data_IF_269755713258
#
_entry.id   IF_269755713258
#
_cell.length_a   1.000
_cell.length_b   1.000
_cell.length_c   1.000
_cell.angle_alpha   90.00
_cell.angle_beta   90.00
_cell.angle_gamma   90.00
#
_symmetry.space_group_name_H-M   'P 1'
#
loop_
_entity.id
_entity.type
_entity.pdbx_description
1 polymer ?
#
# COMPACT_ATOMS: atom_id res chain seq x y z
N UNK A 1 22.15 -22.97 -6.63
CA UNK A 1 21.62 -23.06 -5.06
C UNK A 1 21.25 -22.21 -4.40
N UNK A 2 19.68 -22.28 -4.49
CA UNK A 2 18.52 -20.95 -4.10
C UNK A 2 18.87 -21.44 -2.65
N UNK A 3 18.84 -20.43 -1.52
CA UNK A 3 18.52 -20.30 -0.34
C UNK A 3 17.30 -20.81 -0.13
N UNK A 4 16.83 -21.29 0.75
CA UNK A 4 15.72 -21.40 1.47
C UNK A 4 15.44 -20.34 2.02
N UNK A 5 14.07 -19.90 1.06
CA UNK A 5 13.17 -18.73 1.85
C UNK A 5 13.40 -18.77 2.84
N UNK A 6 13.14 -18.09 3.61
CA UNK A 6 12.64 -18.13 5.12
C UNK A 6 11.10 -17.96 5.34
N UNK A 7 10.34 -18.93 5.59
CA UNK A 7 8.59 -18.38 5.55
C UNK A 7 8.89 -16.85 6.51
N UNK A 8 7.67 -16.36 5.67
CA UNK A 8 7.13 -14.91 6.08
C UNK A 8 6.58 -15.40 7.26
N UNK A 9 6.72 -14.76 8.50
CA UNK A 9 6.05 -14.65 9.36
C UNK A 9 6.08 -13.45 10.04
N UNK A 10 5.19 -13.23 11.55
CA UNK A 10 4.46 -12.02 11.69
C UNK A 10 5.35 -11.40 12.09
N UNK A 11 6.90 -11.35 12.55
CA UNK A 11 7.67 -11.03 13.34
C UNK A 11 8.79 -10.09 12.35
N UNK A 12 9.14 -10.60 11.04
CA UNK A 12 9.71 -10.43 9.97
C UNK A 12 8.42 -9.73 9.04
N UNK A 13 7.76 -9.98 8.97
CA UNK A 13 6.52 -8.84 8.83
C UNK A 13 6.43 -7.65 9.16
N UNK A 14 6.31 -7.82 10.50
CA UNK A 14 6.09 -6.58 11.58
C UNK A 14 7.67 -5.65 11.23
N UNK A 15 8.99 -6.21 11.28
CA UNK A 15 10.10 -5.67 10.65
C UNK A 15 10.37 -5.06 9.55
N UNK A 16 9.67 -5.47 8.68
CA UNK A 16 9.63 -5.20 7.63
C UNK A 16 8.68 -3.80 7.37
N UNK A 17 7.44 -3.94 7.66
CA UNK A 17 6.62 -2.59 7.88
C UNK A 17 6.62 -1.18 8.88
N UNK A 18 7.97 -2.08 9.65
CA UNK A 18 8.65 -0.65 10.39
C UNK A 18 9.26 0.51 9.72
N UNK A 19 9.98 0.04 8.69
CA UNK A 19 10.61 1.16 8.09
C UNK A 19 9.46 2.09 7.48
N UNK A 20 7.94 2.30 7.78
CA UNK A 20 6.67 3.22 7.46
C UNK A 20 7.13 4.18 8.92
N UNK A 21 7.60 3.38 10.31
CA UNK A 21 7.51 4.17 11.36
C UNK A 21 7.31 5.89 11.07
N UNK A 22 8.23 6.55 10.54
CA UNK A 22 8.17 8.21 10.57
C UNK A 22 7.37 8.60 9.12
N UNK A 23 6.45 7.35 8.75
CA UNK A 23 5.56 8.46 7.42
C UNK A 23 4.10 7.97 8.29
N UNK A 24 3.05 8.92 7.94
CA UNK A 24 1.86 8.51 8.34
C UNK A 24 1.63 7.93 7.14
N UNK A 25 1.52 6.40 7.29
CA UNK A 25 1.16 5.27 6.73
C UNK A 25 0.33 4.75 7.39
N UNK A 26 -0.77 4.31 6.55
CA UNK A 26 -1.73 3.05 6.31
C UNK A 26 -1.31 1.54 5.71
N UNK A 27 -0.81 0.35 6.72
CA UNK A 27 -1.09 -0.79 6.36
C UNK A 27 -2.02 -1.83 7.03
N UNK A 28 -2.70 -1.95 6.06
CA UNK A 28 -3.91 -3.08 6.27
C UNK A 28 -4.31 -3.97 5.49
N UNK A 29 -4.78 -5.34 5.69
CA UNK A 29 -5.69 -6.46 4.66
C UNK A 29 -6.39 -7.13 5.19
N UNK A 30 -7.64 -7.52 4.07
CA UNK A 30 -8.69 -8.55 4.47
C UNK A 30 -9.07 -9.33 4.16
N UNK A 31 -9.39 -10.44 4.24
CA UNK A 31 -9.88 -11.51 3.78
C UNK A 31 -10.76 -10.77 2.28
N UNK A 32 -10.33 -11.62 0.76
CA UNK A 32 -11.85 -11.95 -0.18
C UNK A 32 -12.55 -12.52 0.02
N UNK A 33 -13.86 -12.15 0.19
CA UNK A 33 -15.07 -12.44 0.39
C UNK A 33 -16.40 -12.30 -0.49
N UNK A 34 -15.93 -11.41 -1.37
CA UNK A 34 -16.57 -10.65 -2.10
C UNK A 34 -15.96 -11.21 -3.93
N UNK A 35 -17.59 -11.29 -4.81
CA UNK A 35 -16.23 -11.54 -5.95
C UNK A 35 -15.98 -10.36 -6.94
N UNK A 36 -16.37 -8.95 -6.30
CA UNK A 36 -15.75 -7.76 -6.45
C UNK A 36 -15.01 -7.26 -5.74
N UNK A 37 -13.63 -7.52 -5.29
CA UNK A 37 -12.59 -6.97 -4.44
C UNK A 37 -12.95 -5.42 -4.26
N UNK A 38 -13.59 -4.56 -4.96
CA UNK A 38 -13.94 -3.18 -4.81
C UNK A 38 -14.67 -3.33 -3.17
N UNK A 39 -15.69 -4.28 -2.82
CA UNK A 39 -16.04 -4.33 -1.40
C UNK A 39 -15.08 -4.68 -0.46
N UNK A 40 -14.36 -5.49 -0.79
CA UNK A 40 -13.42 -5.87 0.49
C UNK A 40 -12.56 -4.72 0.62
N UNK A 41 -11.81 -3.74 -0.78
CA UNK A 41 -11.12 -2.90 -0.35
C UNK A 41 -11.64 -2.22 0.24
N UNK A 42 -12.91 -1.34 0.44
CA UNK A 42 -13.91 -0.97 1.38
C UNK A 42 -14.30 -0.84 2.64
N UNK A 43 -14.32 -2.22 3.02
CA UNK A 43 -14.03 -2.85 4.14
C UNK A 43 -12.85 -2.60 4.81
N UNK A 44 -11.31 -3.21 4.34
CA UNK A 44 -9.98 -2.25 4.78
C UNK A 44 -10.19 -1.30 5.26
N UNK A 45 -10.28 -0.16 4.24
CA UNK A 45 -10.50 1.50 4.64
C UNK A 45 -11.11 1.47 5.73
N UNK A 46 -12.18 0.86 6.07
CA UNK A 46 -13.21 1.42 6.97
C UNK A 46 -12.66 0.66 8.66
N UNK A 47 -11.87 -0.16 8.59
CA UNK A 47 -11.19 -1.25 9.49
C UNK A 47 -12.43 -2.00 9.92
N UNK A 48 -12.93 -2.41 8.81
CA UNK A 48 -14.12 -3.61 9.05
C UNK A 48 -13.31 -4.81 8.89
N UNK A 49 -12.82 -5.00 8.30
CA UNK A 49 -11.63 -6.61 7.84
C UNK A 49 -10.71 -7.01 8.68
N UNK A 50 -10.67 -8.06 9.29
CA UNK A 50 -9.78 -8.53 10.07
C UNK A 50 -8.65 -9.01 9.56
N UNK A 51 -7.90 -8.73 10.10
CA UNK A 51 -5.91 -9.36 9.26
C UNK A 51 -6.58 -10.70 8.90
N UNK A 52 -6.28 -11.61 7.86
CA UNK A 52 -6.29 -12.68 7.68
C UNK A 52 -5.42 -13.50 8.82
N UNK A 53 -4.02 -13.21 8.09
CA UNK A 53 -3.16 -13.87 9.47
C UNK A 53 -3.12 -13.46 10.47
N UNK A 54 -3.73 -12.46 11.12
CA UNK A 54 -3.13 -11.86 12.75
C UNK A 54 -2.26 -11.19 12.59
N UNK A 55 -1.62 -10.55 11.60
CA UNK A 55 -0.35 -9.90 11.42
C UNK A 55 -0.70 -8.25 12.26
N UNK A 56 0.60 -7.44 12.62
CA UNK A 56 0.57 -6.66 13.19
C UNK A 56 0.14 -5.64 11.99
N UNK A 57 -0.84 -4.40 11.91
CA UNK A 57 -1.26 -3.38 10.86
C UNK A 57 -0.66 -2.07 11.66
N UNK A 58 -0.40 -0.98 10.47
CA UNK A 58 -0.14 0.17 11.18
C UNK A 58 -1.41 0.81 10.65
N UNK A 59 -1.93 1.99 11.60
CA UNK A 59 -3.00 2.52 11.11
C UNK A 59 -3.00 3.77 11.64
N UNK A 60 -2.61 5.22 11.47
CA UNK A 60 -2.26 6.22 12.22
C UNK A 60 -3.13 7.12 13.05
N UNK A 61 -4.35 6.93 12.21
CA UNK A 61 -5.44 6.96 12.78
C UNK A 61 -6.14 6.42 13.84
N UNK A 62 -5.78 5.19 14.40
CA UNK A 62 -6.31 4.62 14.81
C UNK A 62 -6.48 5.03 16.22
N UNK A 63 -7.97 5.27 17.01
CA UNK A 63 -8.46 6.21 17.79
C UNK A 63 -8.34 7.25 18.05
N UNK A 64 -8.61 7.78 16.93
CA UNK A 64 -8.43 9.66 16.55
C UNK A 64 -10.39 9.91 16.08
N UNK A 65 -10.41 11.10 16.95
CA UNK A 65 -11.75 11.69 17.08
C UNK A 65 -12.27 11.62 15.45
N UNK A 66 -11.41 11.58 14.31
CA UNK A 66 -12.20 12.08 13.03
C UNK A 66 -12.70 10.44 12.83
N UNK A 67 -12.14 9.65 13.18
CA UNK A 67 -12.39 8.13 12.78
C UNK A 67 -13.61 7.50 14.22
N UNK A 68 -14.53 8.54 14.83
CA UNK A 68 -15.64 8.50 15.86
C UNK A 68 -16.78 8.45 14.47
N UNK A 69 -16.67 9.87 13.78
CA UNK A 69 -18.01 10.30 12.56
C UNK A 69 -17.42 9.41 11.52
N UNK A 70 -16.13 9.42 10.80
CA UNK A 70 -15.66 8.50 10.17
C UNK A 70 -14.69 7.65 9.94
N UNK A 71 -15.15 6.59 10.01
CA UNK A 71 -14.77 5.06 9.91
C UNK A 71 -14.11 5.04 8.84
N UNK A 72 -13.71 5.33 7.94
CA UNK A 72 -13.08 5.17 6.79
C UNK A 72 -11.40 6.75 6.59
N UNK A 73 -11.64 7.85 7.96
CA UNK A 73 -10.81 8.63 7.53
C UNK A 73 -9.19 8.26 7.62
N UNK A 74 -8.41 8.75 6.33
CA UNK A 74 -8.43 9.79 5.65
C UNK A 74 -9.17 9.34 4.23
N UNK A 75 -9.45 7.93 4.35
CA UNK A 75 -9.99 7.34 2.66
C UNK A 75 -10.96 8.22 2.11
N UNK A 76 -11.04 8.43 1.12
CA UNK A 76 -12.15 8.13 0.30
C UNK A 76 -12.80 6.80 -0.38
N UNK A 77 -13.72 6.07 0.34
CA UNK A 77 -14.23 4.89 0.49
C UNK A 77 -14.91 4.72 -1.01
N UNK A 78 -14.71 3.72 -1.94
CA UNK A 78 -15.27 3.05 -2.97
C UNK A 78 -16.25 3.62 -3.14
N UNK A 79 -17.04 3.84 -4.06
CA UNK A 79 -18.74 3.51 -4.08
C UNK A 79 -18.51 2.62 -4.75
N UNK A 80 -19.32 1.05 -4.43
CA UNK A 80 -19.36 -0.66 -4.65
C UNK A 80 -20.04 -0.32 -6.09
N UNK A 81 -20.93 0.11 -6.29
CA UNK A 81 -21.53 0.03 -7.92
C UNK A 81 -21.51 1.02 -8.30
N UNK A 82 -22.07 0.97 -9.77
CA UNK A 82 -22.64 1.93 -10.53
C UNK A 82 -21.47 2.67 -11.41
N UNK A 83 -21.46 3.95 -11.56
CA UNK A 83 -20.29 4.72 -12.12
C UNK A 83 -19.03 5.11 -11.21
N UNK A 84 -19.82 5.15 -10.39
CA UNK A 84 -18.58 5.41 -9.12
C UNK A 84 -17.14 4.52 -9.20
N UNK A 85 -17.69 3.19 -9.10
CA UNK A 85 -16.83 2.24 -9.19
C UNK A 85 -16.22 2.29 -9.73
N UNK A 86 -16.50 2.57 -11.03
CA UNK A 86 -15.59 2.62 -12.19
C UNK A 86 -15.20 4.21 -12.46
N UNK A 87 -15.56 4.67 -12.01
CA UNK A 87 -14.15 6.18 -11.43
C UNK A 87 -13.22 6.12 -10.63
N UNK A 88 -13.44 5.63 -9.23
CA UNK A 88 -12.65 5.14 -8.35
C UNK A 88 -11.71 4.16 -8.95
N UNK A 89 -12.10 2.94 -9.70
CA UNK A 89 -10.74 2.10 -10.37
C UNK A 89 -10.47 3.04 -11.31
N UNK A 90 -10.48 3.77 -11.81
CA UNK A 90 -10.24 5.19 -12.41
C UNK A 90 -9.01 5.61 -12.41
N UNK A 91 -8.70 5.61 -11.12
CA UNK A 91 -7.60 6.46 -9.98
C UNK A 91 -6.33 5.34 -9.85
N UNK A 92 -6.52 4.09 -10.16
CA UNK A 92 -5.95 3.09 -9.94
C UNK A 92 -5.21 2.32 -11.55
N UNK A 93 -3.54 2.55 -11.34
CA UNK A 93 -3.17 1.99 -12.45
C UNK A 93 -2.42 0.38 -11.90
N UNK A 94 -2.31 -0.85 -12.95
CA UNK A 94 -1.90 -2.08 -12.28
C UNK A 94 -0.79 -1.93 -13.00
N UNK A 95 0.36 -2.49 -12.11
CA UNK A 95 1.87 -2.55 -12.09
C UNK A 95 2.21 -3.67 -12.20
N UNK A 96 3.43 -4.40 -12.62
CA UNK A 96 3.57 -5.38 -13.02
C UNK A 96 4.22 -5.72 -11.51
N UNK A 97 4.58 -7.12 -10.80
CA UNK A 97 5.42 -7.42 -9.87
C UNK A 97 6.23 -6.66 -9.92
N UNK A 98 7.41 -6.80 -10.56
CA UNK A 98 8.53 -6.41 -10.84
C UNK A 98 9.24 -5.29 -10.34
N UNK A 99 7.82 -4.03 -10.16
CA UNK A 99 7.90 -2.27 -9.85
C UNK A 99 7.47 -2.24 -8.59
N UNK A 100 7.05 -3.58 -7.82
CA UNK A 100 6.42 -3.32 -6.21
C UNK A 100 7.82 -3.33 -5.72
N UNK A 101 8.71 -3.90 -5.41
CA UNK A 101 9.42 -3.25 -4.91
C UNK A 101 9.86 -1.92 -4.56
N UNK A 102 10.34 -1.46 -5.67
CA UNK A 102 10.59 0.18 -5.77
C UNK A 102 9.83 0.94 -5.13
N UNK A 103 8.27 0.40 -5.36
CA UNK A 103 7.32 1.32 -4.79
C UNK A 103 7.35 1.55 -3.37
N UNK A 104 7.38 0.17 -3.12
CA UNK A 104 7.30 -0.14 -1.55
C UNK A 104 8.28 0.34 -0.89
N UNK A 105 9.53 1.04 -1.26
CA UNK A 105 10.48 2.08 -1.00
C UNK A 105 10.96 3.44 -1.04
N UNK A 106 10.11 3.53 -2.52
CA UNK A 106 9.40 5.14 -2.47
C UNK A 106 8.32 5.49 -1.39
N UNK A 107 7.44 4.71 -0.79
CA UNK A 107 6.68 5.05 0.16
C UNK A 107 6.81 5.29 1.52
N UNK A 108 7.95 4.66 1.84
CA UNK A 108 9.12 4.76 3.10
C UNK A 108 10.06 6.26 3.13
N UNK A 109 9.91 6.35 1.71
CA UNK A 109 10.94 7.85 1.71
C UNK A 109 10.22 9.17 2.24
N UNK A 110 10.76 10.32 2.03
CA UNK A 110 10.16 11.39 2.99
C UNK A 110 9.37 12.44 1.38
N UNK A 111 8.21 12.99 1.76
CA UNK A 111 7.86 14.04 0.22
C UNK A 111 7.70 13.01 -0.82
N UNK A 112 7.77 11.16 -0.85
CA UNK A 112 7.48 10.63 -1.65
C UNK A 112 8.30 10.59 -2.46
N UNK A 113 9.41 10.64 -2.59
CA UNK A 113 10.16 11.44 -3.28
C UNK A 113 12.04 11.05 -2.99
N UNK A 114 12.43 9.60 -3.85
CA UNK A 114 13.60 9.23 -3.30
C UNK A 114 15.26 9.92 -3.70
N UNK A 115 14.65 10.53 -4.85
CA UNK A 115 15.82 11.88 -4.97
C UNK A 115 16.32 12.74 -3.53
N UNK A 116 15.08 13.02 -2.98
CA UNK A 116 15.32 14.34 -1.96
C UNK A 116 15.18 13.15 -0.82
N UNK A 117 15.25 12.01 -0.10
CA UNK A 117 15.28 11.48 0.74
C UNK A 117 16.95 11.48 1.50
N UNK A 118 17.36 12.18 2.27
CA UNK A 118 18.75 12.09 2.49
C UNK A 118 19.35 10.54 3.03
N UNK A 119 18.43 9.70 3.53
CA UNK A 119 18.79 8.56 3.98
C UNK A 119 18.74 7.34 2.46
N UNK A 120 18.22 7.36 1.71
CA UNK A 120 18.25 6.74 0.72
C UNK A 120 18.84 6.09 0.37
N UNK A 121 20.55 7.13 0.02
CA UNK A 121 21.69 6.41 -0.50
C UNK A 121 22.23 5.37 0.40
N UNK A 122 22.56 5.20 1.64
CA UNK A 122 22.77 4.72 2.59
C UNK A 122 21.61 3.37 3.30
N UNK A 123 20.63 3.62 3.08
CA UNK A 123 19.49 2.91 3.49
C UNK A 123 19.32 1.97 2.37
N UNK A 124 18.96 2.02 0.89
CA UNK A 124 18.52 1.68 0.07
C UNK A 124 18.63 0.16 0.17
N UNK A 125 19.56 -0.48 0.29
CA UNK A 125 19.65 -1.92 0.34
C UNK A 125 19.05 -2.68 1.49
N UNK A 126 18.52 -1.64 2.55
CA UNK A 126 17.95 -2.09 3.60
C UNK A 126 16.42 -2.26 3.54
N UNK A 127 15.85 -0.77 2.94
CA UNK A 127 14.01 -0.81 2.46
C UNK A 127 14.18 -1.71 1.58
N UNK A 128 15.04 -1.49 0.47
CA UNK A 128 14.83 -2.85 -1.01
C UNK A 128 15.15 -4.58 -0.20
N UNK A 129 15.43 -4.70 1.43
CA UNK A 129 15.36 -5.95 1.57
C UNK A 129 13.93 -6.40 2.49
N UNK A 130 13.60 -5.32 2.95
CA UNK A 130 12.28 -4.79 3.59
C UNK A 130 11.32 -4.90 2.86
N UNK A 131 11.29 -4.81 1.67
CA UNK A 131 10.60 -4.03 0.59
C UNK A 131 10.59 -6.01 -0.44
N UNK A 132 11.07 -6.42 -0.45
CA UNK A 132 11.22 -7.95 -0.55
C UNK A 132 10.24 -8.82 0.20
N UNK A 133 11.14 -8.41 1.59
CA UNK A 133 9.90 -9.69 2.75
C UNK A 133 8.54 -9.38 2.88
N UNK A 134 8.35 -7.92 2.86
CA UNK A 134 6.67 -7.75 1.76
C UNK A 134 6.43 -8.27 0.98
N UNK A 135 6.56 -7.94 -0.18
CA UNK A 135 6.50 -8.85 -1.46
C UNK A 135 6.27 -10.48 -1.26
N UNK A 136 6.82 -11.25 -0.17
CA UNK A 136 6.61 -12.58 -0.20
C UNK A 136 5.63 -12.95 0.12
N UNK A 137 4.65 -11.66 1.09
CA UNK A 137 3.41 -11.91 1.46
C UNK A 137 2.50 -12.53 0.56
N UNK A 138 2.61 -11.79 -0.97
CA UNK A 138 1.51 -11.94 -2.16
C UNK A 138 2.05 -13.12 -2.42
N UNK A 139 0.81 -14.02 -3.02
CA UNK A 139 0.53 -14.65 -4.23
C UNK A 139 1.81 -14.31 -5.11
N UNK A 140 2.14 -15.45 -6.28
CA UNK A 140 2.17 -15.21 -7.41
C UNK A 140 1.24 -14.71 -8.52
N UNK A 141 0.09 -15.37 -8.38
CA UNK A 141 -0.90 -14.35 -9.30
C UNK A 141 -1.73 -12.93 -8.69
N UNK A 142 -1.22 -12.46 -7.25
CA UNK A 142 -1.33 -10.94 -7.06
C UNK A 142 -1.91 -10.00 -7.20
N UNK A 143 -2.29 -9.22 -7.97
CA UNK A 143 -2.45 -7.82 -9.01
C UNK A 143 -1.95 -6.99 -7.89
N UNK A 144 -1.36 -5.87 -8.40
CA UNK A 144 -0.55 -4.80 -8.12
C UNK A 144 -1.57 -3.63 -8.81
N UNK A 145 -1.60 -2.77 -7.71
CA UNK A 145 -2.54 -1.30 -8.30
C UNK A 145 -2.09 -0.18 -7.45
N UNK A 146 -1.43 0.80 -8.16
CA UNK A 146 -1.27 2.41 -7.47
C UNK A 146 -1.84 2.96 -8.07
N UNK A 147 -2.01 4.71 -7.12
CA UNK A 147 -2.85 5.92 -7.76
C UNK A 147 -1.66 6.50 -8.52
N UNK A 148 -0.39 6.36 -8.80
CA UNK A 148 1.04 7.06 -9.58
C UNK A 148 0.93 6.85 -10.67
N UNK A 149 1.15 7.72 -11.69
CA UNK A 149 1.88 7.53 -13.32
C UNK A 149 3.20 8.63 -12.81
N UNK A 150 4.15 7.85 -13.90
CA UNK A 150 5.82 8.38 -14.27
C UNK A 150 6.32 7.15 -13.93
N UNK A 151 7.97 7.31 -14.25
CA UNK A 151 8.42 6.27 -14.01
C UNK A 151 9.19 5.22 -15.15
N UNK A 152 8.16 5.23 -16.34
CA UNK A 152 8.57 4.98 -17.58
C UNK A 152 7.28 3.62 -17.77
N UNK A 153 7.82 2.62 -18.48
CA UNK A 153 7.16 1.21 -18.71
C UNK A 153 8.14 0.12 -18.80
N UNK A 154 8.19 -0.58 -17.89
CA UNK A 154 7.26 -0.88 -16.62
C UNK A 154 8.14 0.00 -16.00
N UNK A 155 7.52 0.74 -14.91
CA UNK A 155 7.37 2.09 -13.58
C UNK A 155 8.54 1.53 -13.01
N UNK A 156 9.72 2.75 -12.70
CA UNK A 156 10.74 2.57 -12.03
C UNK A 156 10.18 3.89 -11.07
N UNK A 157 9.93 3.28 -9.99
CA UNK A 157 10.02 3.74 -9.05
C UNK A 157 10.47 5.21 -8.23
N UNK A 158 12.14 4.82 -8.32
CA UNK A 158 13.28 5.39 -9.00
C UNK A 158 12.93 6.99 -8.99
N UNK A 159 12.66 6.50 -10.14
CA UNK A 159 12.63 7.78 -11.38
C UNK A 159 11.31 8.70 -10.92
N UNK A 160 11.63 10.05 -11.20
CA UNK A 160 10.50 11.33 -10.86
C UNK A 160 8.91 10.56 -11.10
N UNK A 161 8.09 10.81 -10.41
CA UNK A 161 6.64 10.63 -10.52
C UNK A 161 6.17 12.17 -11.37
N UNK A 162 5.25 11.61 -12.36
CA UNK A 162 4.06 12.75 -13.05
C UNK A 162 2.98 13.39 -11.98
N UNK A 163 2.23 12.20 -11.73
CA UNK A 163 1.33 12.53 -10.64
C UNK A 163 0.80 11.62 -9.77
N UNK A 164 -0.02 12.04 -9.46
CA UNK A 164 -0.80 10.83 -8.98
C UNK A 164 -2.64 11.40 -8.96
N UNK A 165 -3.00 9.74 -8.30
CA UNK A 165 -4.99 10.51 -8.57
C UNK A 165 -5.32 10.08 -6.96
N UNK A 166 -5.34 11.07 -6.41
CA UNK A 166 -5.94 10.79 -4.51
C UNK A 166 -6.80 10.31 -4.45
N UNK A 167 -6.93 9.18 -3.34
CA UNK A 167 -7.77 8.70 -3.35
C UNK A 167 -8.38 8.35 -1.11
N UNK A 168 -7.73 9.53 -1.12
CA UNK A 168 -8.11 10.17 0.38
C UNK A 168 -8.35 11.56 0.06
N UNK A 169 -8.38 12.35 1.32
CA UNK A 169 -8.98 13.70 1.84
C UNK A 169 -7.86 14.67 1.51
N UNK A 170 -6.57 13.82 1.07
CA UNK A 170 -5.18 14.78 0.76
C UNK A 170 -4.87 15.06 -0.35
N UNK A 171 -4.15 16.28 -0.44
CA UNK A 171 -4.04 16.42 -1.67
C UNK A 171 -2.91 15.44 -2.46
N UNK A 172 -1.96 14.70 -1.75
CA UNK A 172 -1.02 13.59 -1.85
C UNK A 172 -0.87 12.78 -1.26
N UNK A 173 -1.58 11.75 -2.26
CA UNK A 173 -1.32 10.62 -1.59
C UNK A 173 -0.68 9.42 -2.29
N UNK A 174 -0.09 8.07 -1.91
CA UNK A 174 0.12 7.26 -2.79
C UNK A 174 0.23 6.20 -1.99
N UNK A 175 0.06 4.72 -2.90
CA UNK A 175 -0.01 3.41 -1.87
C UNK A 175 0.11 2.67 -3.28
N UNK A 176 0.30 1.31 -2.64
CA UNK A 176 0.00 -0.07 -3.16
C UNK A 176 -1.10 -0.64 -2.89
N UNK A 177 -2.20 -1.32 -3.55
CA UNK A 177 -3.25 -1.83 -3.37
C UNK A 177 -2.55 -2.89 -4.04
N UNK A 178 -3.04 -4.21 -3.31
CA UNK A 178 -2.97 -5.70 -3.69
C UNK A 178 -4.10 -6.05 -3.63
N UNK A 179 -4.74 -7.53 -4.93
CA UNK A 179 -5.42 -8.28 -4.72
C UNK A 179 -5.29 -9.50 -5.43
N UNK A 180 -5.58 -10.66 -4.32
CA UNK A 180 -5.31 -12.22 -4.59
C UNK A 180 -6.98 -12.87 -4.77
N UNK A 181 -6.82 -13.77 -4.64
CA UNK A 181 -8.14 -15.17 -4.34
C UNK A 181 -8.32 -15.01 -2.85
N UNK A 182 -7.51 -14.55 -1.87
CA UNK A 182 -7.43 -14.86 -0.59
C UNK A 182 -7.68 -13.84 0.01
N UNK A 183 -6.97 -12.77 -0.10
CA UNK A 183 -6.76 -11.26 0.33
C UNK A 183 -6.59 -9.84 -0.66
N UNK A 184 -7.37 -9.17 0.30
CA UNK A 184 -6.85 -7.64 -0.31
C UNK A 184 -5.97 -6.87 0.79
N UNK A 185 -5.40 -5.93 0.49
CA UNK A 185 -5.08 -4.83 1.31
C UNK A 185 -4.25 -3.50 1.13
N UNK A 186 -3.48 -2.22 1.65
CA UNK A 186 -2.96 -1.58 1.15
C UNK A 186 -1.95 -1.26 2.08
N UNK A 187 -1.16 -0.70 1.33
CA UNK A 187 -0.33 -0.24 1.82
C UNK A 187 0.01 1.84 1.39
N UNK A 188 -0.65 2.47 2.43
CA UNK A 188 -1.04 3.92 1.81
C UNK A 188 -0.15 4.94 2.65
N UNK A 189 0.38 5.81 1.88
CA UNK A 189 1.15 6.86 2.39
C UNK A 189 0.82 8.32 2.55
N UNK A 190 0.41 8.83 2.80
CA UNK A 190 -0.33 9.78 3.04
C UNK A 190 0.66 11.11 3.45
N UNK A 191 0.85 12.32 2.83
CA UNK A 191 0.83 14.02 2.67
C UNK A 191 0.02 14.75 3.60
N UNK A 192 0.02 15.14 4.94
CA UNK A 192 -0.93 15.66 5.51
C UNK A 192 -0.57 17.10 5.63
N UNK A 193 0.06 17.40 5.08
CA UNK A 193 0.80 19.23 5.18
C UNK A 193 0.17 20.13 4.18
#
# INVERSE_FOLDING_TARGET
>A
MSSPSMPLDADSWWSAVEMYERRYTFVSAGPRTAEDWLRDVASVMRGEAAEPRSWRTIDPDEGEEEREDDRAYPFLVPPVEGAGAADWRGRLREIPRSSVVRLLVLLATLDLNVSRDPRFPEQRAEFEEYAKVILTRFPEEARFFTNTSGGGAPPDFYQRISSCSPISRYAWDLGLLWVSDEEVGLIWSFDPR
#
